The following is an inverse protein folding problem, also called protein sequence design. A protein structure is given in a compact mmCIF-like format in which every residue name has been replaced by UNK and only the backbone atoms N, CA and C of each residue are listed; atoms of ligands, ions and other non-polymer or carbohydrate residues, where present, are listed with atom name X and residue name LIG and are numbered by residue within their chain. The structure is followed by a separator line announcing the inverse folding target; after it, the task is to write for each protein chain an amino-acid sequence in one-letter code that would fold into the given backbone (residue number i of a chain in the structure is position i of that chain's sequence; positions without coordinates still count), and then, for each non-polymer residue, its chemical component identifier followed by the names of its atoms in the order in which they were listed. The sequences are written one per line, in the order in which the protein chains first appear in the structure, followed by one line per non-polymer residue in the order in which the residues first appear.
data_IF_990863443151
#
_entry.id   IF_990863443151
#
_cell.length_a   1.000
_cell.length_b   1.000
_cell.length_c   1.000
_cell.angle_alpha   90.00
_cell.angle_beta   90.00
_cell.angle_gamma   90.00
#
_symmetry.space_group_name_H-M   'P 1'
#
loop_
_entity.id
_entity.type
_entity.pdbx_description
1 polymer ?
#
# COMPACT_ATOMS: atom_id res chain seq x y z
N UNK A 1 11.83 -0.98 5.03
CA UNK A 1 11.18 -2.86 5.65
C UNK A 1 12.26 -3.48 4.34
N UNK A 2 11.77 -3.18 2.97
CA UNK A 2 12.97 -4.04 2.01
C UNK A 2 14.79 -4.16 2.06
N UNK A 3 15.48 -2.93 2.55
CA UNK A 3 16.62 -2.53 2.82
C UNK A 3 17.07 -2.92 4.26
N UNK A 4 16.17 -2.70 5.66
CA UNK A 4 16.34 -3.62 6.96
C UNK A 4 16.41 -5.26 6.33
N UNK A 5 15.46 -6.07 5.76
CA UNK A 5 15.16 -7.17 5.53
C UNK A 5 16.51 -7.86 4.79
N UNK A 6 17.06 -6.96 3.59
CA UNK A 6 18.39 -7.58 2.57
C UNK A 6 19.55 -7.14 3.74
N UNK A 7 19.74 -6.37 4.58
CA UNK A 7 20.84 -6.34 5.69
C UNK A 7 21.03 -7.20 6.51
N UNK A 8 19.47 -8.09 6.70
CA UNK A 8 19.78 -8.78 7.23
C UNK A 8 19.87 -10.18 6.87
N UNK A 9 20.35 -9.78 5.58
CA UNK A 9 20.64 -11.43 4.24
C UNK A 9 19.56 -12.14 3.93
N UNK A 10 18.58 -11.79 4.41
CA UNK A 10 17.21 -12.38 3.73
C UNK A 10 16.90 -12.34 2.62
N UNK A 11 16.42 -13.24 2.10
CA UNK A 11 15.96 -13.36 0.35
C UNK A 11 14.84 -13.72 0.00
N UNK A 12 13.96 -13.59 -0.88
CA UNK A 12 13.02 -14.20 -1.54
C UNK A 12 13.11 -15.85 -1.83
N UNK A 13 12.26 -16.16 -1.92
CA UNK A 13 12.16 -17.83 -2.27
C UNK A 13 12.68 -18.09 -3.57
N UNK A 14 13.29 -17.33 -4.71
CA UNK A 14 13.84 -17.35 -5.58
C UNK A 14 15.38 -16.87 -5.49
N UNK A 15 15.84 -16.55 -3.90
CA UNK A 15 17.01 -16.07 -4.18
C UNK A 15 17.59 -14.56 -4.08
N UNK A 16 16.43 -13.92 -4.34
CA UNK A 16 16.94 -12.20 -4.89
C UNK A 16 16.12 -11.20 -3.78
N UNK A 17 16.99 -10.45 -3.74
CA UNK A 17 16.63 -9.09 -2.66
C UNK A 17 14.99 -8.71 -2.53
N UNK A 18 14.95 -8.59 -1.81
CA UNK A 18 13.38 -7.85 -1.51
C UNK A 18 13.60 -6.30 -1.99
N UNK A 19 12.32 -6.20 -2.92
CA UNK A 19 11.88 -5.19 -3.02
C UNK A 19 10.56 -4.37 -2.97
N UNK A 20 10.21 -3.27 -3.14
CA UNK A 20 9.36 -2.83 -2.86
C UNK A 20 8.03 -3.62 -2.91
N UNK A 21 8.01 -3.85 -4.67
CA UNK A 21 6.62 -4.89 -4.46
C UNK A 21 6.95 -6.55 -4.41
N UNK A 22 8.06 -6.98 -3.88
CA UNK A 22 8.01 -8.30 -2.71
C UNK A 22 7.00 -8.41 -1.86
N UNK A 23 6.56 -7.50 -1.11
CA UNK A 23 5.67 -7.13 -0.14
C UNK A 23 4.23 -7.25 -0.16
N UNK A 24 3.83 -6.72 -1.80
CA UNK A 24 2.46 -6.90 -2.15
C UNK A 24 1.82 -8.26 -2.46
N UNK A 25 2.35 -9.23 -2.69
CA UNK A 25 1.86 -10.54 -2.72
C UNK A 25 1.79 -11.30 -1.11
N UNK A 26 3.26 -11.30 -0.64
CA UNK A 26 2.72 -11.65 1.19
C UNK A 26 1.77 -10.86 2.06
N UNK A 27 1.89 -9.49 1.82
CA UNK A 27 0.61 -8.86 2.85
C UNK A 27 -0.91 -9.23 1.96
N UNK A 28 -1.14 -9.61 1.06
CA UNK A 28 -2.18 -10.06 0.78
C UNK A 28 -2.90 -11.67 0.51
N UNK A 29 -1.74 -12.27 1.06
CA UNK A 29 -2.25 -13.97 0.77
C UNK A 29 -2.66 -13.89 2.29
N UNK A 30 -4.36 -14.56 2.03
CA UNK A 30 -5.49 -14.90 2.68
C UNK A 30 -5.02 -16.28 3.81
N UNK A 31 -4.48 -16.77 2.72
CA UNK A 31 -4.19 -17.90 3.68
C UNK A 31 -3.23 -17.87 5.28
N UNK A 32 -2.60 -16.69 5.59
CA UNK A 32 -1.82 -16.23 6.44
C UNK A 32 -3.03 -16.45 7.78
N UNK A 33 -4.19 -15.98 7.39
CA UNK A 33 -5.63 -16.35 8.29
C UNK A 33 -6.12 -17.88 8.21
N UNK A 34 -5.81 -18.35 7.68
CA UNK A 34 -6.08 -19.88 7.43
C UNK A 34 -7.48 -20.22 6.23
N UNK A 35 -7.61 -18.92 5.38
CA UNK A 35 -8.08 -19.17 4.47
C UNK A 35 -7.43 -20.09 3.45
N UNK A 36 -7.96 -21.27 2.98
CA UNK A 36 -7.95 -22.00 1.58
C UNK A 36 -8.71 -21.50 0.64
N UNK A 37 -8.59 -21.04 -0.55
CA UNK A 37 -8.81 -20.79 -1.95
C UNK A 37 -8.42 -21.85 -2.59
N UNK A 38 -9.71 -22.65 -3.14
CA UNK A 38 -9.38 -23.24 -4.36
C UNK A 38 -10.86 -23.16 -5.39
N UNK A 39 -10.28 -22.86 -6.62
CA UNK A 39 -11.13 -22.17 -7.88
C UNK A 39 -12.03 -20.88 -7.11
N UNK A 40 -13.21 -21.06 -6.93
CA UNK A 40 -14.20 -20.31 -6.37
C UNK A 40 -15.12 -20.68 -4.73
N UNK A 41 -14.00 -21.83 -4.44
CA UNK A 41 -14.42 -22.29 -3.33
C UNK A 41 -13.72 -21.71 -1.69
N UNK A 42 -14.11 -21.04 -1.10
CA UNK A 42 -13.59 -20.43 0.08
C UNK A 42 -13.47 -21.38 1.72
N UNK A 43 -12.65 -22.22 1.58
CA UNK A 43 -12.70 -22.63 2.86
C UNK A 43 -12.14 -21.77 3.99
N UNK A 44 -12.71 -21.75 4.90
CA UNK A 44 -12.47 -20.77 6.15
C UNK A 44 -11.97 -22.47 7.27
N UNK A 45 -10.47 -22.23 7.81
CA UNK A 45 -9.84 -22.88 8.96
C UNK A 45 -9.54 -23.76 8.09
N UNK A 46 -9.28 -24.22 6.18
CA UNK A 46 -8.32 -25.48 5.70
C UNK A 46 -7.05 -25.03 5.82
N UNK A 47 -6.35 -24.37 6.48
CA UNK A 47 -5.01 -23.79 6.72
C UNK A 47 -4.95 -23.55 8.32
N UNK A 48 -3.92 -24.17 8.80
CA UNK A 48 -3.20 -23.57 10.31
C UNK A 48 -3.21 -22.02 10.02
N UNK A 49 -3.32 -20.98 11.10
CA UNK A 49 -3.71 -19.75 11.09
C UNK A 49 -2.53 -18.95 11.10
N UNK A 50 -1.71 -18.55 10.09
CA UNK A 50 -0.08 -17.97 11.12
C UNK A 50 -0.50 -16.32 11.93
N UNK A 51 -1.17 -15.96 11.39
CA UNK A 51 -1.72 -14.49 11.98
C UNK A 51 -3.13 -14.36 12.27
N UNK A 52 -3.64 -13.32 13.12
CA UNK A 52 -4.77 -13.03 13.53
C UNK A 52 -5.42 -12.34 12.21
N UNK A 53 -7.07 -12.51 12.30
CA UNK A 53 -7.55 -11.76 11.16
C UNK A 53 -7.50 -10.29 11.37
N UNK A 54 -7.72 -9.72 12.50
CA UNK A 54 -7.87 -8.10 12.63
C UNK A 54 -6.30 -7.44 12.33
N UNK A 55 -5.20 -8.29 12.67
CA UNK A 55 -4.08 -7.87 12.35
C UNK A 55 -3.68 -7.66 10.83
N UNK A 56 -4.51 -9.30 10.10
CA UNK A 56 -4.29 -8.73 8.69
C UNK A 56 -4.72 -7.74 8.08
N UNK A 57 -6.46 -7.26 7.84
CA UNK A 57 -7.48 -6.77 7.98
C UNK A 57 -6.71 -5.21 8.18
N UNK A 58 -6.33 -4.90 9.29
CA UNK A 58 -5.57 -3.31 9.10
C UNK A 58 -4.44 -3.47 8.39
N UNK A 59 -3.52 -4.09 7.56
CA UNK A 59 -2.77 -3.59 6.83
C UNK A 59 -3.55 -3.76 5.61
N UNK A 60 -4.50 -4.32 5.53
CA UNK A 60 -4.74 -4.38 3.89
C UNK A 60 -6.32 -3.11 4.03
N UNK A 61 -6.70 -2.40 4.90
CA UNK A 61 -7.08 -1.32 5.39
C UNK A 61 -5.87 0.02 5.07
N UNK A 62 -4.58 -0.41 5.13
CA UNK A 62 -3.63 0.97 4.93
C UNK A 62 -2.98 0.66 3.49
N UNK A 63 -3.26 -0.83 3.07
CA UNK A 63 -3.09 -0.59 1.52
C UNK A 63 -3.95 0.12 0.75
N UNK A 64 -5.40 0.24 1.53
CA UNK A 64 -6.24 1.12 0.65
C UNK A 64 -6.16 2.54 0.48
N UNK A 65 -5.73 2.98 1.45
CA UNK A 65 -5.22 4.20 2.43
C UNK A 65 -4.37 4.62 1.44
N UNK A 66 -2.92 3.82 1.56
CA UNK A 66 -1.94 4.17 0.35
C UNK A 66 -2.32 3.94 -0.76
N UNK A 67 -2.97 3.59 -1.81
CA UNK A 67 -3.79 4.06 -2.83
C UNK A 67 -4.58 4.70 -3.50
N UNK A 68 -5.27 5.44 -2.19
CA UNK A 68 -5.80 6.84 -2.77
C UNK A 68 -4.50 8.37 -2.59
N UNK A 69 -3.91 7.79 -1.84
CA UNK A 69 -2.81 8.52 -1.71
C UNK A 69 -1.62 8.53 -2.95
N UNK A 70 -1.93 8.07 -4.06
CA UNK A 70 -0.98 7.91 -5.38
C UNK A 70 -1.57 8.75 -6.15
N UNK A 71 -2.64 9.84 -5.63
CA UNK A 71 -2.93 11.01 -6.81
C UNK A 71 -1.68 11.96 -7.26
N UNK A 72 -2.11 11.59 -8.59
CA UNK A 72 -1.19 12.29 -9.63
C UNK A 72 0.46 12.92 -8.60
N UNK A 73 1.86 12.57 -9.23
CA UNK A 73 2.70 13.71 -8.30
C UNK A 73 2.11 15.36 -8.78
N UNK A 74 2.76 15.61 -7.88
CA UNK A 74 3.01 17.37 -8.04
C UNK A 74 4.01 17.04 -9.24
N UNK A 75 3.72 18.44 -10.18
CA UNK A 75 4.68 18.51 -10.94
C UNK A 75 6.39 18.81 -10.68
N UNK A 76 7.23 17.39 -11.42
CA UNK A 76 8.38 16.70 -10.62
C UNK A 76 9.05 18.02 -10.05
N UNK A 77 9.19 19.18 -10.31
CA UNK A 77 9.89 20.38 -9.56
C UNK A 77 9.54 21.18 -8.24
N UNK A 78 8.40 20.72 -8.09
CA UNK A 78 7.50 21.46 -6.93
C UNK A 78 6.83 20.47 -5.94
N UNK A 79 7.36 20.45 -4.23
CA UNK A 79 6.95 19.74 -3.66
C UNK A 79 5.87 20.39 -2.88
N UNK A 80 4.43 20.55 -3.31
CA UNK A 80 3.53 20.85 -2.17
C UNK A 80 3.66 19.53 -0.82
N UNK A 81 3.50 20.66 0.32
CA UNK A 81 3.71 20.11 1.59
C UNK A 81 2.23 19.56 2.12
N UNK A 82 1.28 19.76 1.24
CA UNK A 82 -0.07 19.00 1.50
C UNK A 82 -0.43 18.19 0.49
N UNK A 83 0.39 17.62 -0.54
CA UNK A 83 0.00 16.76 -1.65
C UNK A 83 -0.57 15.37 -0.65
N UNK A 84 -1.49 15.04 -1.29
CA UNK A 84 -2.31 14.10 -0.34
C UNK A 84 -3.03 14.11 0.63
N UNK A 85 -2.58 15.37 1.55
CA UNK A 85 -3.26 15.12 2.63
C UNK A 85 -4.76 16.24 2.90
N UNK A 86 -4.77 17.63 1.79
CA UNK A 86 -6.02 18.34 1.20
C UNK A 86 -6.98 17.76 0.95
N UNK A 87 -8.05 18.06 1.38
CA UNK A 87 -9.34 17.53 1.03
C UNK A 87 -10.54 18.44 0.92
N UNK A 88 -11.35 18.70 0.33
CA UNK A 88 -12.25 19.43 -0.02
C UNK A 88 -13.64 18.99 1.03
N UNK A 89 -13.91 19.55 1.76
CA UNK A 89 -15.12 19.53 3.13
C UNK A 89 -16.40 19.80 2.74
N UNK A 90 -16.13 19.96 1.08
CA UNK A 90 -17.86 19.84 0.88
C UNK A 90 -18.14 18.34 -0.35
N UNK A 91 -17.23 18.11 -0.97
CA UNK A 91 -17.56 16.90 -1.74
C UNK A 91 -16.27 15.95 -1.50
N UNK A 92 -15.19 15.99 -0.67
CA UNK A 92 -14.50 14.72 -0.23
C UNK A 92 -12.92 14.96 -1.37
N UNK A 93 -13.33 15.48 -2.13
CA UNK A 93 -12.12 15.57 -3.09
C UNK A 93 -10.64 15.72 -3.25
N UNK A 94 -9.83 15.27 -3.22
CA UNK A 94 -8.40 15.58 -2.64
C UNK A 94 -7.95 17.11 -3.76
N UNK A 95 -7.80 18.19 -2.84
CA UNK A 95 -7.04 19.33 -3.44
C UNK A 95 -6.49 19.01 -4.45
N UNK A 96 -5.86 19.87 -5.59
CA UNK A 96 -4.61 20.30 -6.78
C UNK A 96 -3.91 21.18 -6.31
N UNK A 97 -2.55 21.23 -6.05
CA UNK A 97 -1.51 22.58 -5.43
C UNK A 97 -1.85 23.08 -7.32
N UNK A 98 -1.63 24.35 -7.60
CA UNK A 98 -1.45 25.31 -8.38
C UNK A 98 0.03 25.96 -8.17
N UNK A 99 0.60 26.43 -9.36
CA UNK A 99 1.68 27.18 -8.86
C UNK A 99 1.55 28.05 -10.73
N UNK A 100 1.44 29.40 -10.07
CA UNK A 100 1.29 30.29 -11.01
C UNK A 100 2.57 31.19 -11.30
N UNK A 101 3.49 31.88 -12.46
CA UNK A 101 4.25 32.79 -12.09
C UNK A 101 3.71 33.25 -13.22
N UNK A 102 3.44 34.58 -13.18
CA UNK A 102 2.94 35.64 -13.74
C UNK A 102 3.14 37.08 -13.47
N UNK A 103 3.34 37.52 -14.52
CA UNK A 103 3.92 39.32 -14.23
C UNK A 103 2.20 40.13 -13.62
N UNK A 104 1.72 39.23 -14.24
CA UNK A 104 -0.35 39.70 -13.40
C UNK A 104 -1.15 39.14 -12.72
N UNK A 105 -0.13 37.62 -12.04
CA UNK A 105 -0.88 37.07 -11.29
C UNK A 105 -0.34 35.34 -11.81
#
# INVERSE_FOLDING_TARGET
IAASLNERGLRTRTGKPFVKNSFFQIFRNRRYIGEYRYKDIVTPGGIPTIVDEDLFNRVQQRFEQNKIAHGRPAKEDVSYLLTTKLFCGKCGTLMGGESGTSHMG
#
